data_IF_344291343535
#
_entry.id   IF_344291343535
#
_cell.length_a   1.000
_cell.length_b   1.000
_cell.length_c   1.000
_cell.angle_alpha   90.00
_cell.angle_beta   90.00
_cell.angle_gamma   90.00
#
_symmetry.space_group_name_H-M   'P 1'
#
loop_
_entity.id
_entity.type
_entity.pdbx_description
1 polymer ?
#
# COMPACT_ATOMS: atom_id res chain seq x y z
N UNK A 1 -3.28 -24.29 2.54
CA UNK A 1 -2.48 -22.77 1.41
C UNK A 1 -1.68 -23.15 3.22
N UNK A 2 -0.30 -23.08 2.82
CA UNK A 2 0.72 -22.92 4.18
C UNK A 2 1.48 -21.34 3.93
N UNK A 3 0.93 -21.10 4.90
CA UNK A 3 1.94 -19.70 5.35
C UNK A 3 2.70 -20.04 6.18
N UNK A 4 4.19 -19.78 5.54
CA UNK A 4 5.18 -20.19 6.29
C UNK A 4 5.28 -19.11 7.77
N UNK A 5 5.63 -19.89 8.95
CA UNK A 5 5.84 -19.06 10.49
C UNK A 5 6.57 -18.01 10.50
N UNK A 6 7.09 -17.27 11.22
CA UNK A 6 7.84 -16.39 11.59
C UNK A 6 9.03 -16.26 11.64
N UNK A 7 9.87 -15.59 11.16
CA UNK A 7 11.71 -15.70 10.97
C UNK A 7 12.09 -16.00 12.05
N UNK A 8 11.39 -15.95 13.46
CA UNK A 8 12.23 -16.41 14.19
C UNK A 8 12.94 -17.99 14.45
N UNK A 9 12.24 -18.70 13.60
CA UNK A 9 12.65 -20.36 13.33
C UNK A 9 14.24 -20.30 12.17
N UNK A 10 14.06 -19.55 11.38
CA UNK A 10 15.54 -19.60 10.30
C UNK A 10 16.77 -19.44 11.01
N UNK A 11 16.97 -20.23 11.85
CA UNK A 11 18.23 -21.09 11.90
C UNK A 11 19.16 -21.26 10.52
N UNK A 12 19.94 -19.82 11.03
CA UNK A 12 20.74 -19.68 9.66
C UNK A 12 22.00 -21.11 9.48
N UNK A 13 21.32 -21.45 8.14
CA UNK A 13 22.75 -23.00 7.84
C UNK A 13 24.33 -22.10 8.38
N UNK A 14 24.72 -22.92 8.72
CA UNK A 14 26.29 -22.09 9.09
C UNK A 14 27.00 -22.22 8.14
N UNK A 15 27.58 -20.54 8.57
CA UNK A 15 28.72 -20.27 7.63
C UNK A 15 29.35 -20.87 6.98
N UNK A 16 29.06 -20.64 5.60
CA UNK A 16 30.02 -20.97 4.03
C UNK A 16 31.16 -20.93 4.35
N UNK A 17 32.02 -22.05 4.04
CA UNK A 17 33.52 -21.26 3.87
C UNK A 17 33.15 -20.56 2.57
N UNK A 18 34.63 -19.72 3.05
CA UNK A 18 34.98 -19.11 1.24
C UNK A 18 35.51 -19.78 0.41
N UNK A 19 34.93 -19.97 -0.94
CA UNK A 19 35.20 -20.45 -2.02
C UNK A 19 34.27 -21.06 -2.71
N UNK A 20 34.14 -19.41 -4.15
CA UNK A 20 33.01 -20.22 -5.34
C UNK A 20 34.22 -21.63 -6.00
N UNK A 21 33.19 -22.47 -6.57
CA UNK A 21 33.56 -23.12 -8.13
C UNK A 21 32.52 -23.47 -8.54
N UNK A 22 32.42 -23.17 -10.12
CA UNK A 22 31.66 -23.36 -10.32
C UNK A 22 30.57 -24.14 -11.15
N UNK A 23 29.64 -23.87 -11.52
CA UNK A 23 28.90 -25.12 -12.47
C UNK A 23 27.41 -25.75 -11.59
N UNK A 24 26.39 -25.12 -11.67
CA UNK A 24 25.18 -25.52 -11.62
C UNK A 24 24.49 -26.25 -13.29
N UNK A 25 24.56 -27.93 -12.78
CA UNK A 25 23.92 -28.26 -13.89
C UNK A 25 22.71 -28.73 -13.64
N UNK A 26 21.31 -28.12 -14.23
CA UNK A 26 20.08 -28.64 -13.58
C UNK A 26 19.12 -27.58 -14.28
N UNK A 27 19.02 -27.71 -15.45
CA UNK A 27 18.39 -26.27 -15.63
C UNK A 27 16.52 -26.83 -15.51
N UNK A 28 15.74 -26.61 -14.57
CA UNK A 28 14.44 -26.42 -14.83
C UNK A 28 14.12 -25.63 -16.27
N UNK A 29 13.02 -26.84 -16.49
CA UNK A 29 12.52 -26.23 -18.53
C UNK A 29 11.49 -25.18 -18.06
N UNK A 30 11.35 -23.96 -18.01
CA UNK A 30 10.24 -23.40 -19.00
C UNK A 30 10.20 -21.94 -17.88
N UNK A 31 11.09 -21.43 -16.80
CA UNK A 31 10.70 -20.26 -17.03
C UNK A 31 11.81 -19.01 -17.26
N UNK A 32 11.77 -18.76 -18.21
CA UNK A 32 12.93 -17.39 -18.30
C UNK A 32 11.87 -16.59 -17.76
N UNK A 33 13.25 -15.48 -16.58
CA UNK A 33 12.50 -14.49 -16.00
C UNK A 33 11.85 -13.61 -17.11
N UNK A 34 10.85 -13.16 -16.67
CA UNK A 34 9.75 -12.23 -17.24
C UNK A 34 10.55 -10.98 -16.59
N UNK A 35 11.62 -10.70 -17.18
CA UNK A 35 12.40 -9.19 -17.18
C UNK A 35 11.27 -8.28 -17.85
N UNK A 36 10.45 -7.59 -17.30
CA UNK A 36 9.45 -6.54 -17.64
C UNK A 36 10.30 -5.49 -17.80
N UNK A 37 10.49 -5.76 -19.39
CA UNK A 37 11.06 -4.18 -19.79
C UNK A 37 9.83 -2.92 -19.46
N UNK A 38 10.72 -2.25 -18.57
CA UNK A 38 9.69 -0.81 -18.21
C UNK A 38 9.74 0.23 -19.23
N UNK A 39 8.69 -0.30 -20.47
CA UNK A 39 8.66 0.68 -21.82
C UNK A 39 7.96 2.03 -21.37
N UNK A 40 8.22 2.75 -20.17
CA UNK A 40 8.20 3.81 -19.38
C UNK A 40 9.25 4.51 -19.10
N UNK A 41 9.43 6.04 -20.07
CA UNK A 41 10.29 6.50 -19.81
C UNK A 41 10.59 7.55 -18.60
N UNK A 42 10.53 6.78 -17.39
CA UNK A 42 10.82 7.66 -16.02
C UNK A 42 11.20 8.93 -15.99
N UNK A 43 12.16 9.51 -16.77
CA UNK A 43 13.31 10.51 -16.76
C UNK A 43 11.83 11.63 -17.32
N UNK A 44 11.00 11.23 -18.04
CA UNK A 44 10.02 12.44 -19.38
C UNK A 44 8.58 12.45 -18.23
N UNK A 45 8.07 11.64 -17.83
CA UNK A 45 7.16 11.03 -16.87
C UNK A 45 6.67 10.49 -16.11
N UNK A 46 6.16 11.17 -15.11
CA UNK A 46 5.92 9.81 -13.92
C UNK A 46 5.13 9.05 -14.30
N UNK A 47 5.41 7.37 -13.56
CA UNK A 47 4.38 6.30 -13.76
C UNK A 47 3.36 6.43 -12.68
N UNK A 48 3.78 6.90 -11.12
CA UNK A 48 2.49 6.95 -10.67
C UNK A 48 2.31 8.49 -9.92
N UNK A 49 1.10 8.93 -9.96
CA UNK A 49 1.27 9.83 -9.36
C UNK A 49 0.28 10.12 -7.62
N UNK A 50 1.12 10.52 -7.01
CA UNK A 50 0.08 10.22 -5.23
C UNK A 50 -0.19 11.78 -4.89
N UNK A 51 -1.31 11.91 -4.72
CA UNK A 51 -1.86 13.31 -4.64
C UNK A 51 -2.18 13.51 -3.11
N UNK A 52 -1.79 14.07 -2.17
CA UNK A 52 -2.59 14.04 -0.87
C UNK A 52 -3.67 14.83 -1.20
N UNK A 53 -4.78 14.94 -1.24
CA UNK A 53 -5.55 15.47 -1.39
C UNK A 53 -6.51 16.56 -0.71
N UNK A 54 -5.81 15.92 0.97
CA UNK A 54 -6.12 16.86 2.01
C UNK A 54 -5.58 16.15 3.21
N UNK A 55 -5.54 16.98 4.81
CA UNK A 55 -4.51 16.86 5.81
C UNK A 55 -5.23 16.36 6.47
N UNK A 56 -6.76 16.88 6.24
CA UNK A 56 -7.89 15.96 7.03
C UNK A 56 -7.96 14.56 7.74
N UNK A 57 -7.99 14.18 8.62
CA UNK A 57 -8.02 12.83 8.72
C UNK A 57 -8.81 12.82 10.50
N UNK A 58 -9.87 11.86 10.88
CA UNK A 58 -10.44 11.47 12.33
C UNK A 58 -9.04 10.94 13.11
N UNK A 59 -7.80 10.04 12.24
CA UNK A 59 -7.30 9.41 12.80
C UNK A 59 -5.98 9.93 13.12
N UNK A 60 -5.56 9.37 14.16
CA UNK A 60 -3.72 9.77 14.69
C UNK A 60 -2.62 8.46 14.66
N UNK A 61 -2.92 8.12 13.74
CA UNK A 61 -1.74 6.74 13.33
C UNK A 61 -0.33 7.57 13.52
N UNK A 62 0.38 6.01 14.70
CA UNK A 62 1.45 6.72 15.03
C UNK A 62 2.75 6.76 13.95
N UNK A 63 2.40 6.31 12.86
CA UNK A 63 3.35 6.21 11.39
C UNK A 63 2.82 7.13 10.59
N UNK A 64 1.83 8.15 10.72
CA UNK A 64 1.45 9.21 9.67
C UNK A 64 2.68 10.01 9.14
N UNK A 65 2.77 9.70 8.21
CA UNK A 65 4.19 10.54 7.62
C UNK A 65 3.62 12.00 7.24
N UNK A 66 1.97 11.97 6.65
CA UNK A 66 1.81 13.96 6.70
C UNK A 66 1.02 14.45 7.73
N UNK A 67 1.27 13.33 8.97
CA UNK A 67 1.14 14.28 10.06
C UNK A 67 -0.81 14.90 10.14
N UNK A 68 -1.48 14.04 9.63
CA UNK A 68 -2.94 14.09 9.62
C UNK A 68 -3.18 15.21 10.71
N UNK A 69 -3.93 15.58 10.35
CA UNK A 69 -4.76 16.87 11.63
C UNK A 69 -6.62 16.62 10.98
N UNK A 70 -7.20 17.37 12.10
CA UNK A 70 -8.91 17.16 12.12
C UNK A 70 -9.81 18.16 11.31
N UNK A 71 -8.28 19.28 10.42
CA UNK A 71 -8.87 19.85 9.42
C UNK A 71 -8.07 20.08 8.19
N UNK A 72 -8.84 20.09 7.37
CA UNK A 72 -8.01 20.78 5.86
C UNK A 72 -6.87 21.85 6.40
N UNK A 73 -5.74 21.42 5.66
CA UNK A 73 -4.54 22.52 5.48
C UNK A 73 -4.70 23.43 5.11
N UNK A 74 -3.98 24.89 5.32
CA UNK A 74 -4.05 25.78 4.84
C UNK A 74 -3.50 25.67 3.35
N UNK A 75 -3.59 26.45 2.44
CA UNK A 75 -2.90 26.05 1.30
C UNK A 75 -3.06 24.46 0.60
N UNK A 76 -4.53 23.68 1.09
CA UNK A 76 -4.77 22.87 0.31
C UNK A 76 -5.59 23.15 -1.16
N UNK A 77 -5.11 22.34 -2.02
CA UNK A 77 -5.52 22.99 -3.77
C UNK A 77 -7.26 23.24 -3.91
N UNK A 78 -7.57 24.03 -4.03
CA UNK A 78 -8.78 24.07 -4.66
C UNK A 78 -9.30 23.14 -6.09
N UNK A 79 -10.60 22.96 -5.73
CA UNK A 79 -11.77 22.12 -6.84
C UNK A 79 -10.61 22.76 -7.95
N UNK A 80 -10.66 23.83 -8.58
CA UNK A 80 -9.95 24.29 -9.67
C UNK A 80 -9.06 24.03 -10.46
N UNK A 81 -8.07 24.22 -9.20
CA UNK A 81 -6.58 23.56 -9.06
C UNK A 81 -6.07 22.22 -9.34
N UNK A 82 -7.56 21.42 -8.40
CA UNK A 82 -7.34 20.16 -9.01
C UNK A 82 -7.63 19.51 -10.34
N UNK A 83 -8.80 20.42 -10.71
CA UNK A 83 -8.14 19.75 -12.63
C UNK A 83 -7.31 20.29 -13.50
N UNK A 84 -7.01 21.40 -12.74
CA UNK A 84 -5.24 21.84 -13.71
C UNK A 84 -4.59 20.49 -13.23
N UNK A 85 -4.32 20.52 -12.19
CA UNK A 85 -3.37 19.36 -12.30
C UNK A 85 -3.52 18.09 -12.73
N UNK A 86 -4.91 17.81 -12.90
CA UNK A 86 -5.23 16.50 -13.78
C UNK A 86 -5.57 16.98 -15.28
N UNK A 87 -5.03 18.17 -15.59
CA UNK A 87 -5.12 18.41 -17.39
C UNK A 87 -3.57 18.35 -17.21
N UNK A 88 -2.62 18.48 -16.31
CA UNK A 88 -1.29 18.57 -16.66
C UNK A 88 -0.59 17.19 -16.54
N UNK A 89 -1.36 16.05 -15.88
CA UNK A 89 -1.17 14.88 -15.65
C UNK A 89 -1.76 13.94 -17.14
N UNK A 90 -2.58 15.00 -17.92
CA UNK A 90 -3.18 14.28 -19.02
C UNK A 90 -2.32 14.87 -20.15
N UNK A 91 -1.63 16.30 -20.23
CA UNK A 91 -1.00 16.21 -21.40
C UNK A 91 0.49 15.40 -21.53
N UNK A 92 0.84 14.72 -20.77
CA UNK A 92 1.90 13.23 -20.89
C UNK A 92 1.36 12.85 -22.20
N UNK A 93 2.03 11.80 -23.18
CA UNK A 93 1.89 10.97 -24.04
C UNK A 93 1.50 9.46 -22.83
N UNK A 94 0.01 8.96 -23.70
CA UNK A 94 -0.14 7.87 -23.66
C UNK A 94 0.85 6.69 -23.13
N UNK A 95 0.77 5.72 -22.09
CA UNK A 95 -0.16 5.41 -21.37
C UNK A 95 -0.24 6.86 -20.46
N UNK A 96 -1.03 7.15 -19.67
CA UNK A 96 -0.99 8.32 -18.28
C UNK A 96 -0.45 7.66 -17.63
N UNK A 97 0.09 8.35 -16.07
CA UNK A 97 0.47 8.60 -14.82
C UNK A 97 -1.04 7.47 -14.37
N UNK A 98 -0.76 6.46 -13.49
CA UNK A 98 -2.04 5.94 -12.27
C UNK A 98 -1.76 7.41 -11.57
N UNK A 99 -3.12 7.50 -11.08
CA UNK A 99 -3.56 8.76 -10.04
C UNK A 99 -3.68 8.37 -8.76
N UNK A 100 -3.36 8.22 -7.79
CA UNK A 100 -3.80 7.88 -6.52
C UNK A 100 -3.75 9.31 -5.86
N UNK A 101 -5.10 9.10 -4.89
CA UNK A 101 -6.02 9.79 -4.52
C UNK A 101 -5.99 9.66 -3.00
N UNK A 102 -5.05 10.23 -2.01
CA UNK A 102 -4.77 9.73 -0.69
C UNK A 102 -4.95 11.14 0.45
N UNK A 103 -4.32 11.07 1.59
CA UNK A 103 -3.86 12.02 2.36
C UNK A 103 -4.47 12.16 3.67
N UNK A 104 -5.02 12.65 4.63
CA UNK A 104 -5.52 12.39 6.07
C UNK A 104 -6.29 11.51 5.54
N UNK A 105 -7.42 11.30 5.51
CA UNK A 105 -8.70 10.70 5.00
C UNK A 105 -9.55 11.27 3.67
N UNK A 106 -8.96 11.04 2.32
CA UNK A 106 -9.62 11.31 0.98
C UNK A 106 -10.86 11.69 1.27
N UNK A 107 -11.90 11.03 1.92
CA UNK A 107 -13.26 11.11 2.08
C UNK A 107 -13.69 12.13 3.03
N UNK A 108 -12.24 13.11 3.87
CA UNK A 108 -13.35 14.39 4.18
C UNK A 108 -12.99 15.98 3.18
N UNK A 109 -12.32 15.09 1.79
CA UNK A 109 -12.71 16.59 1.31
C UNK A 109 -13.76 16.21 0.22
N UNK A 110 -14.83 17.29 0.32
CA UNK A 110 -15.94 17.23 0.18
C UNK A 110 -16.43 17.55 -1.94
N UNK A 111 -15.15 17.58 -2.31
CA UNK A 111 -15.61 17.50 -4.03
C UNK A 111 -14.23 16.46 -4.57
N UNK A 112 -14.36 15.06 -3.82
CA UNK A 112 -13.80 14.08 -4.16
C UNK A 112 -14.65 13.53 -5.49
N UNK A 113 -15.85 13.31 -5.59
CA UNK A 113 -16.33 12.87 -6.36
C UNK A 113 -15.91 13.26 -7.68
N UNK A 114 -16.33 14.52 -7.70
CA UNK A 114 -15.62 15.53 -8.85
C UNK A 114 -14.69 15.42 -9.27
N UNK A 115 -13.29 15.21 -8.30
CA UNK A 115 -11.95 15.07 -8.86
C UNK A 115 -12.00 13.75 -9.44
N UNK A 116 -12.82 12.96 -9.23
CA UNK A 116 -12.73 11.30 -10.00
C UNK A 116 -13.01 11.46 -11.06
N UNK A 117 -14.58 11.86 -10.95
CA UNK A 117 -15.24 12.01 -12.38
C UNK A 117 -14.38 12.58 -13.44
N UNK A 118 -13.69 14.11 -12.87
CA UNK A 118 -12.87 14.87 -13.50
C UNK A 118 -12.15 13.59 -14.41
N UNK A 119 -10.73 13.25 -13.46
CA UNK A 119 -10.02 12.52 -14.00
C UNK A 119 -10.46 11.44 -14.97
N UNK A 120 -11.28 10.67 -14.57
CA UNK A 120 -11.99 8.99 -15.38
C UNK A 120 -12.24 9.78 -16.64
N UNK A 121 -12.87 11.16 -17.13
CA UNK A 121 -13.02 11.85 -18.20
C UNK A 121 -12.37 12.07 -18.89
N UNK A 122 -11.23 13.07 -18.31
CA UNK A 122 -9.81 12.75 -19.58
C UNK A 122 -8.85 10.93 -19.44
N UNK A 123 -9.66 10.05 -18.89
CA UNK A 123 -8.89 9.05 -18.99
C UNK A 123 -7.98 8.23 -18.35
N UNK A 124 -7.58 9.21 -17.36
CA UNK A 124 -6.85 8.59 -16.14
C UNK A 124 -7.03 7.63 -15.24
N UNK A 125 -6.59 6.72 -14.96
CA UNK A 125 -6.82 5.79 -13.57
C UNK A 125 -6.41 5.88 -12.79
N UNK A 126 -8.02 5.87 -11.57
CA UNK A 126 -8.11 6.38 -10.60
C UNK A 126 -8.16 5.40 -9.60
N UNK A 127 -7.55 5.45 -8.64
CA UNK A 127 -6.83 4.39 -7.17
C UNK A 127 -7.47 5.59 -6.28
N UNK A 128 -7.93 5.27 -4.59
CA UNK A 128 -8.50 5.62 -3.73
C UNK A 128 -7.76 5.08 -2.63
N UNK A 129 -6.96 5.88 -1.66
CA UNK A 129 -6.61 5.40 -0.15
C UNK A 129 -7.23 5.68 0.88
N UNK A 130 -8.33 5.51 1.04
CA UNK A 130 -9.12 5.71 2.64
C UNK A 130 -8.85 5.82 3.53
N UNK A 131 -9.22 6.14 4.63
CA UNK A 131 -8.85 5.89 6.00
C UNK A 131 -10.05 5.43 6.15
N UNK A 132 -10.15 4.66 7.01
CA UNK A 132 -11.81 3.43 7.38
C UNK A 132 -12.22 4.52 9.07
N UNK A 133 -12.58 5.69 9.08
CA UNK A 133 -12.98 6.57 9.63
C UNK A 133 -14.73 6.41 9.56
N UNK A 134 -15.14 7.30 10.24
CA UNK A 134 -17.23 7.25 10.35
C UNK A 134 -17.57 7.86 9.28
N UNK A 135 -16.57 8.52 7.88
CA UNK A 135 -17.25 8.78 6.68
C UNK A 135 -16.49 7.34 5.95
N UNK A 136 -16.29 6.36 6.25
CA UNK A 136 -16.32 5.19 5.15
C UNK A 136 -17.60 4.57 4.97
N UNK A 137 -18.23 5.13 4.80
CA UNK A 137 -20.27 4.14 4.16
C UNK A 137 -20.57 3.81 2.75
N UNK A 138 -21.06 2.79 2.94
CA UNK A 138 -21.00 2.20 1.84
C UNK A 138 -21.84 3.18 0.65
N UNK A 139 -22.82 4.65 0.91
CA UNK A 139 -22.98 5.25 -0.29
C UNK A 139 -22.12 6.34 -0.79
N UNK A 140 -21.05 6.37 0.39
CA UNK A 140 -19.37 7.20 -0.55
C UNK A 140 -18.76 6.04 -1.04
N UNK A 141 -18.68 4.81 -0.90
CA UNK A 141 -17.73 3.61 -1.68
C UNK A 141 -18.21 3.92 -2.94
N UNK A 142 -20.24 3.43 -3.09
CA UNK A 142 -20.67 3.15 -4.55
C UNK A 142 -20.37 5.00 -5.19
N UNK A 143 -20.10 6.47 -4.39
CA UNK A 143 -20.52 7.10 -5.09
C UNK A 143 -18.89 7.33 -6.04
N UNK A 144 -18.05 6.95 -5.03
CA UNK A 144 -16.46 6.89 -5.89
C UNK A 144 -16.54 5.51 -6.85
N UNK A 145 -16.93 4.51 -6.51
CA UNK A 145 -17.08 3.50 -7.78
C UNK A 145 -17.39 4.22 -8.84
N UNK A 146 -18.65 4.84 -8.62
CA UNK A 146 -19.58 5.11 -9.88
C UNK A 146 -19.34 6.05 -10.70
N UNK A 147 -18.05 7.00 -10.14
CA UNK A 147 -17.00 8.43 -10.66
C UNK A 147 -16.11 7.32 -11.38
N UNK A 148 -15.93 6.02 -11.07
CA UNK A 148 -14.89 5.08 -11.76
C UNK A 148 -13.62 4.66 -11.12
N UNK A 149 -13.48 4.74 -9.96
CA UNK A 149 -12.34 4.58 -9.10
C UNK A 149 -12.40 3.15 -9.25
N UNK A 150 -11.13 2.53 -9.73
CA UNK A 150 -10.67 0.82 -10.15
C UNK A 150 -10.09 0.18 -8.86
N UNK A 151 -9.86 0.46 -7.75
CA UNK A 151 -9.07 0.30 -6.59
C UNK A 151 -9.36 1.04 -5.74
N UNK A 152 -9.37 0.43 -4.39
CA UNK A 152 -8.85 1.07 -3.18
C UNK A 152 -7.95 0.54 -2.25
N UNK A 153 -7.02 1.54 -1.92
CA UNK A 153 -5.96 0.52 -0.99
C UNK A 153 -6.70 0.84 0.46
N UNK A 154 -6.86 -0.22 1.62
CA UNK A 154 -6.94 -0.32 2.86
C UNK A 154 -5.57 -0.70 3.47
N UNK A 155 -5.78 0.30 4.67
CA UNK A 155 -4.24 0.14 5.59
C UNK A 155 -5.08 -1.13 6.79
N UNK A 156 -3.71 -1.96 7.03
CA UNK A 156 -4.19 -3.13 7.76
C UNK A 156 -3.01 -3.27 8.59
N UNK A 157 -2.62 -2.61 9.89
CA UNK A 157 -1.57 -2.35 10.24
C UNK A 157 -1.46 -3.30 11.73
N UNK A 158 -1.91 -4.41 11.98
CA UNK A 158 -1.79 -5.17 12.69
C UNK A 158 -2.66 -6.54 12.44
N UNK A 159 -2.49 -8.05 12.97
CA UNK A 159 -2.86 -9.15 12.95
C UNK A 159 -3.97 -9.31 13.71
N UNK A 160 -4.29 -8.19 14.59
CA UNK A 160 -4.99 -8.47 16.06
C UNK A 160 -5.56 -7.07 15.91
N UNK A 161 -6.95 -7.05 16.39
CA UNK A 161 -7.61 -5.56 16.96
C UNK A 161 -6.94 -4.75 17.83
N UNK A 162 -6.19 -5.45 19.41
CA UNK A 162 -4.80 -4.87 20.02
C UNK A 162 -3.75 -4.10 19.50
N UNK A 163 -3.02 -4.15 17.95
CA UNK A 163 -1.82 -4.20 18.01
C UNK A 163 -2.61 -3.05 16.44
N UNK A 164 -3.28 -3.54 15.70
CA UNK A 164 -4.37 -2.02 14.64
C UNK A 164 -4.63 -1.34 15.08
N UNK A 165 -5.40 -0.96 16.52
CA UNK A 165 -5.80 0.15 17.08
C UNK A 165 -4.84 0.92 17.55
N UNK A 166 -4.17 -0.20 18.92
CA UNK A 166 -3.02 0.83 19.42
C UNK A 166 -1.82 1.59 17.83
N UNK A 167 -1.83 1.20 16.84
CA UNK A 167 -1.02 1.78 16.02
C UNK A 167 -1.75 3.06 14.93
N UNK A 168 -3.08 2.89 14.69
CA UNK A 168 -4.33 3.66 14.35
C UNK A 168 -4.36 4.58 15.12
N UNK A 169 -4.23 4.54 16.37
CA UNK A 169 -4.36 5.39 17.76
C UNK A 169 -6.22 5.74 18.30
N UNK A 170 -6.89 4.61 17.55
CA UNK A 170 -8.61 5.09 17.85
C UNK A 170 -8.75 3.53 17.77
N UNK A 171 -9.82 3.19 18.60
CA UNK A 171 -10.46 1.92 19.67
C UNK A 171 -11.10 1.38 18.39
N UNK A 172 -11.33 -0.08 18.05
CA UNK A 172 -12.40 -0.46 17.52
C UNK A 172 -12.15 -0.32 15.89
N UNK A 173 -10.75 0.34 15.26
CA UNK A 173 -10.53 0.14 14.06
C UNK A 173 -10.27 -0.71 13.19
N UNK A 174 -9.82 -2.26 13.70
CA UNK A 174 -9.45 -3.34 13.28
C UNK A 174 -10.46 -3.63 12.68
N UNK A 175 -12.13 -3.76 13.39
CA UNK A 175 -13.10 -4.62 12.99
C UNK A 175 -13.93 -3.31 11.93
N UNK A 176 -13.82 -1.90 12.20
CA UNK A 176 -14.38 -1.49 11.35
C UNK A 176 -13.68 -1.23 9.71
N UNK A 177 -11.83 -2.57 9.52
CA UNK A 177 -11.42 -2.28 8.53
C UNK A 177 -12.03 -3.26 7.77
N UNK A 178 -12.24 -4.58 8.74
CA UNK A 178 -12.47 -5.83 8.60
C UNK A 178 -14.37 -5.71 7.76
N UNK A 179 -15.13 -5.03 8.59
CA UNK A 179 -16.34 -4.83 8.22
C UNK A 179 -16.39 -3.64 7.01
N UNK A 180 -15.48 -3.09 6.67
CA UNK A 180 -14.81 -2.30 5.32
C UNK A 180 -14.54 -3.37 4.24
N UNK A 181 -14.18 -4.10 4.35
CA UNK A 181 -12.96 -5.25 3.40
C UNK A 181 -14.57 -5.77 3.03
N UNK A 182 -15.04 -6.64 3.93
CA UNK A 182 -16.68 -7.31 3.42
C UNK A 182 -17.50 -6.78 2.71
N UNK A 183 -17.55 -5.30 3.15
CA UNK A 183 -18.72 -4.36 2.15
C UNK A 183 -17.84 -4.19 0.68
N UNK A 184 -16.55 -3.83 0.85
CA UNK A 184 -16.37 -3.70 -0.69
C UNK A 184 -16.27 -5.18 -1.26
N UNK A 185 -16.08 -6.01 -1.25
CA UNK A 185 -16.25 -7.47 -1.71
C UNK A 185 -17.69 -7.60 -2.02
N UNK A 186 -18.98 -7.50 -1.21
CA UNK A 186 -20.10 -6.95 -1.68
C UNK A 186 -20.41 -6.28 -2.75
N UNK A 187 -19.65 -5.27 -2.93
CA UNK A 187 -20.17 -4.39 -3.62
C UNK A 187 -18.74 -4.67 -5.51
N UNK A 188 -18.52 -5.31 -4.80
CA UNK A 188 -17.37 -5.74 -6.26
C UNK A 188 -16.28 -5.05 -6.68
N UNK A 189 -16.38 -4.00 -5.26
CA UNK A 189 -15.14 -3.09 -5.47
C UNK A 189 -13.97 -3.81 -5.05
N UNK A 190 -12.78 -4.16 -5.92
CA UNK A 190 -11.24 -4.13 -5.82
C UNK A 190 -10.16 -3.64 -5.03
N UNK A 191 -9.96 -3.87 -4.09
CA UNK A 191 -8.81 -3.43 -2.73
C UNK A 191 -7.64 -4.19 -2.46
N UNK A 192 -6.73 -3.63 -2.59
CA UNK A 192 -5.51 -4.10 -1.62
C UNK A 192 -5.00 -3.94 0.14
N UNK A 193 -4.63 -4.50 0.70
CA UNK A 193 -4.23 -4.69 2.10
C UNK A 193 -2.90 -3.81 2.27
N UNK A 194 -2.56 -2.65 2.75
CA UNK A 194 -1.43 -2.28 3.04
C UNK A 194 -0.96 -2.31 4.42
N UNK A 195 0.57 -2.55 4.41
CA UNK A 195 0.89 -2.59 5.96
C UNK A 195 2.18 -2.36 5.74
N UNK A 196 2.58 -1.43 7.08
CA UNK A 196 4.01 -0.73 7.56
C UNK A 196 4.27 -1.38 8.33
N UNK A 197 5.28 -1.92 8.23
CA UNK A 197 6.44 -2.93 9.12
C UNK A 197 7.22 -2.14 9.95
N UNK A 198 7.32 -2.22 11.44
CA UNK A 198 7.69 -1.86 12.09
C UNK A 198 8.52 -2.98 13.25
N UNK A 199 9.39 -2.36 13.96
CA UNK A 199 9.46 -3.43 15.08
C UNK A 199 8.23 -3.87 16.17
N UNK A 200 7.25 -2.95 16.09
CA UNK A 200 5.93 -3.31 17.39
C UNK A 200 4.97 -4.46 16.79
N UNK A 201 5.30 -4.83 15.09
CA UNK A 201 3.87 -5.33 14.73
C UNK A 201 4.24 -6.50 13.44
N UNK A 202 5.77 -6.37 12.93
CA UNK A 202 6.23 -7.56 12.60
C UNK A 202 6.22 -8.56 12.92
N UNK A 203 6.35 -8.95 14.34
CA UNK A 203 6.05 -10.21 14.53
C UNK A 203 4.42 -10.96 14.52
N UNK A 204 3.51 -9.93 14.22
CA UNK A 204 1.91 -10.69 13.50
C UNK A 204 2.13 -10.77 12.00
N UNK A 205 3.37 -10.10 11.27
CA UNK A 205 3.00 -10.46 9.46
C UNK A 205 2.24 -11.90 9.36
N UNK A 206 2.80 -13.17 9.95
CA UNK A 206 1.81 -13.77 9.10
C UNK A 206 0.41 -13.81 9.55
N UNK A 207 0.03 -13.19 10.30
CA UNK A 207 -1.87 -13.22 10.68
C UNK A 207 -2.38 -12.16 9.79
N UNK A 208 -0.88 -10.92 9.41
CA UNK A 208 -1.73 -10.18 8.46
C UNK A 208 -1.67 -10.47 7.38
N UNK A 209 -1.05 -11.12 6.90
CA UNK A 209 -0.94 -11.83 5.24
C UNK A 209 -2.09 -12.86 5.90
N UNK A 210 -2.04 -13.66 6.36
CA UNK A 210 -3.47 -14.21 6.78
C UNK A 210 -4.96 -13.56 6.16
N UNK A 211 -5.01 -12.83 7.19
CA UNK A 211 -5.70 -11.64 7.14
C UNK A 211 -6.45 -11.01 5.80
N UNK A 212 -5.39 -10.59 5.01
CA UNK A 212 -5.62 -10.15 3.91
C UNK A 212 -5.94 -11.21 2.75
N UNK A 213 -5.14 -12.15 2.98
CA UNK A 213 -5.87 -13.82 2.17
C UNK A 213 -7.87 -14.14 2.42
N UNK A 214 -8.09 -14.11 4.01
CA UNK A 214 -9.59 -14.19 4.51
C UNK A 214 -10.51 -12.98 3.90
N UNK A 215 -9.82 -12.00 3.76
CA UNK A 215 -10.59 -11.08 3.05
C UNK A 215 -11.15 -10.51 2.02
N UNK A 216 -10.03 -11.46 1.31
CA UNK A 216 -9.71 -11.09 -0.18
C UNK A 216 -9.43 -10.27 -0.94
N UNK A 217 -8.74 -9.51 -0.15
CA UNK A 217 -7.82 -8.52 -0.96
C UNK A 217 -6.77 -9.01 -2.24
N UNK A 218 -6.86 -8.33 -3.02
CA UNK A 218 -5.81 -8.85 -4.41
C UNK A 218 -4.84 -8.71 -4.31
N UNK A 219 -4.05 -8.02 -3.35
CA UNK A 219 -2.87 -7.85 -2.99
C UNK A 219 -2.15 -7.46 -1.80
N UNK A 220 -2.08 -7.67 -1.04
CA UNK A 220 -0.73 -7.57 0.75
C UNK A 220 0.29 -6.97 0.09
N UNK A 221 -0.03 -5.68 0.35
CA UNK A 221 1.28 -4.33 0.02
C UNK A 221 2.11 -4.08 0.94
N UNK A 222 3.20 -4.71 1.66
CA UNK A 222 3.95 -3.62 2.53
C UNK A 222 4.96 -2.90 2.25
N UNK A 223 5.47 -2.02 3.46
CA UNK A 223 6.38 -1.19 3.71
C UNK A 223 6.94 -1.12 4.59
N UNK A 224 8.41 -0.87 4.37
CA UNK A 224 9.23 -0.96 5.68
C UNK A 224 8.88 0.99 6.17
N UNK A 225 8.26 0.97 7.33
CA UNK A 225 8.80 2.17 7.87
C UNK A 225 10.09 3.29 7.81
N UNK A 226 9.27 4.26 7.07
CA UNK A 226 10.18 5.35 6.75
C UNK A 226 10.00 6.60 7.80
N UNK A 227 11.15 6.71 8.52
CA UNK A 227 10.71 7.36 9.84
C UNK A 227 10.71 8.79 9.37
N UNK A 228 9.33 9.64 8.91
CA UNK A 228 8.77 11.13 8.81
C UNK A 228 7.48 11.22 9.23
N UNK A 229 7.67 12.41 9.64
CA UNK A 229 6.45 13.03 10.23
C UNK A 229 6.07 11.93 11.57
N UNK A 230 4.63 11.86 11.97
CA UNK A 230 4.48 11.22 13.27
C UNK A 230 5.27 9.71 13.84
N UNK A 231 6.06 9.28 12.09
CA UNK A 231 6.71 7.83 12.18
C UNK A 231 7.88 7.80 12.82
N UNK A 232 8.30 9.52 12.85
CA UNK A 232 9.91 9.30 13.56
C UNK A 232 10.36 9.17 14.69
N UNK A 233 8.78 8.64 15.14
CA UNK A 233 8.77 8.54 16.62
C UNK A 233 8.98 6.94 17.04
N UNK A 234 8.51 6.29 16.09
CA UNK A 234 8.63 4.90 16.06
C UNK A 234 10.23 3.80 15.30
N UNK A 235 10.62 2.72 16.07
CA UNK A 235 11.27 1.81 16.13
C UNK A 235 11.06 0.98 14.76
N UNK A 236 12.27 1.30 13.77
CA UNK A 236 12.57 0.49 12.34
C UNK A 236 12.85 -1.00 12.99
N UNK A 237 13.03 -1.17 11.90
CA UNK A 237 13.17 -3.04 12.04
C UNK A 237 14.80 -2.53 11.67
N UNK A 238 15.41 -3.38 12.09
CA UNK A 238 17.33 -3.54 12.18
C UNK A 238 17.79 -3.70 10.61
N UNK A 239 18.66 -3.79 10.25
CA UNK A 239 19.07 -4.24 9.19
C UNK A 239 18.95 -5.84 8.25
N UNK A 240 19.08 -6.66 9.43
CA UNK A 240 19.14 -7.92 10.04
C UNK A 240 17.54 -8.66 9.90
N UNK A 241 16.36 -8.12 10.45
CA UNK A 241 15.14 -8.12 10.26
C UNK A 241 14.40 -7.55 8.90
N UNK A 242 14.97 -6.54 8.37
CA UNK A 242 14.69 -6.14 7.33
C UNK A 242 14.81 -7.17 6.25
N UNK A 243 15.79 -7.55 5.96
CA UNK A 243 15.89 -8.51 5.23
C UNK A 243 15.91 -10.15 5.32
N UNK A 244 15.39 -10.52 6.75
CA UNK A 244 13.91 -12.14 6.98
C UNK A 244 12.76 -11.58 5.98
N UNK A 245 12.82 -10.68 6.50
CA UNK A 245 11.26 -10.24 5.97
C UNK A 245 11.61 -10.06 4.14
N UNK A 246 11.96 -9.65 3.86
CA UNK A 246 12.13 -9.88 2.41
C UNK A 246 12.26 -11.28 2.25
N UNK A 247 12.95 -11.83 2.75
CA UNK A 247 13.01 -13.75 2.30
C UNK A 247 11.80 -14.30 2.62
N UNK A 248 11.06 -13.38 3.46
CA UNK A 248 9.35 -14.42 4.30
C UNK A 248 8.90 -13.91 3.41
N UNK A 249 8.68 -12.54 3.02
CA UNK A 249 7.70 -12.28 2.11
C UNK A 249 8.36 -12.69 0.55
N UNK A 250 9.59 -13.48 -0.16
CA UNK A 250 9.57 -13.59 -1.52
C UNK A 250 9.11 -15.37 -1.36
N UNK A 251 9.32 -15.79 -0.32
CA UNK A 251 8.48 -17.73 -0.39
C UNK A 251 7.79 -17.40 -0.20
N UNK A 252 6.91 -16.35 0.51
CA UNK A 252 5.14 -16.54 0.56
C UNK A 252 4.63 -15.92 -0.84
N UNK A 253 5.43 -15.17 -1.86
CA UNK A 253 5.11 -14.35 -2.73
C UNK A 253 5.30 -15.47 -3.84
N UNK A 254 6.12 -16.65 -3.51
CA UNK A 254 5.93 -17.35 -4.52
C UNK A 254 4.98 -18.92 -4.63
N UNK A 255 4.15 -18.63 -3.22
CA UNK A 255 3.47 -19.86 -3.15
C UNK A 255 2.23 -19.15 -3.01
N UNK A 256 1.75 -17.42 -2.70
CA UNK A 256 0.11 -17.07 -2.65
C UNK A 256 0.17 -15.96 -3.72
N UNK A 257 -0.96 -16.28 -4.50
CA UNK A 257 -0.90 -15.19 -5.29
C UNK A 257 -1.39 -13.39 -5.63
N UNK A 258 -1.63 -14.00 -3.88
CA UNK A 258 -2.10 -12.44 -3.06
C UNK A 258 -0.83 -11.21 -2.52
N UNK A 259 0.50 -12.17 -2.48
CA UNK A 259 1.46 -11.53 -2.22
C UNK A 259 2.21 -10.59 -2.93
N UNK A 260 2.73 -9.08 -3.04
CA UNK A 260 3.21 -8.57 -3.70
C UNK A 260 4.33 -7.13 -2.53
N UNK A 261 5.72 -7.31 -3.34
CA UNK A 261 6.51 -6.62 -2.61
C UNK A 261 7.10 -5.45 -3.44
N UNK A 262 6.53 -5.54 -4.31
CA UNK A 262 7.22 -4.47 -5.67
C UNK A 262 7.78 -2.95 -4.83
N UNK A 263 7.90 -2.88 -3.91
CA UNK A 263 8.85 -1.16 -2.90
C UNK A 263 10.14 -1.63 -2.93
N UNK A 264 10.21 -2.80 -2.71
CA UNK A 264 11.92 -3.75 -2.29
C UNK A 264 12.81 -3.14 -3.42
N UNK A 265 12.69 -3.38 -4.70
CA UNK A 265 13.53 -3.36 -5.37
C UNK A 265 13.98 -1.54 -5.93
N UNK A 266 12.91 -0.75 -5.49
CA UNK A 266 13.54 0.76 -5.70
C UNK A 266 15.11 1.36 -4.75
N UNK A 267 15.54 0.59 -3.59
CA UNK A 267 16.33 0.68 -3.07
C UNK A 267 17.47 -0.30 -2.76
N UNK A 268 17.54 -1.00 -3.90
CA UNK A 268 18.62 -2.11 -3.99
C UNK A 268 19.61 -1.00 -5.18
N UNK A 269 18.96 -0.31 -6.33
CA UNK A 269 19.26 0.24 -7.49
C UNK A 269 20.24 1.31 -6.89
N UNK A 270 20.38 2.08 -5.78
CA UNK A 270 21.42 3.22 -5.33
C UNK A 270 22.49 2.84 -4.65
N UNK A 271 23.49 1.77 -5.15
CA UNK A 271 24.57 1.13 -4.73
C UNK A 271 25.60 1.16 -5.69
#
# INVERSE_FOLDING_TARGET
MTITEHPDHLTRPGSAPTGHPGGHPGGHPGHSPLVREIKHDLNNKPFIVIWEVTRACALVCQHCRAEAQHHAAPGQLTNAQGHELIDQLTSYERPYPMLILTGGDCFERPDLVDLIEYAVSKGLHVSISPSVTPLFTRDRVRAVQEAGVSMMSMSLDGGSATTHDAFRGFPGTFDHTVEACHMLRELGMKFQLNTVFTAKNIHEAPQMLKNAIDLGAMMFYTFMLVPTGRGAQLDMLSPLEREDVLYWLHDNSTRIATVSYTHLRAHETLR
#
